data_IF_945280539807
#
_entry.id   IF_945280539807
#
_cell.length_a   1.000
_cell.length_b   1.000
_cell.length_c   1.000
_cell.angle_alpha   90.00
_cell.angle_beta   90.00
_cell.angle_gamma   90.00
#
_symmetry.space_group_name_H-M   'P 1'
#
loop_
_entity.id
_entity.type
_entity.pdbx_description
1 polymer ?
#
# COMPACT_ATOMS: atom_id res chain seq x y z
N UNK A 1 -7.65 4.80 8.39
CA UNK A 1 -6.77 4.17 9.31
C UNK A 1 -5.59 3.23 8.99
N UNK A 2 -6.40 1.70 8.75
CA UNK A 2 -5.53 0.95 9.02
C UNK A 2 -4.55 1.44 7.22
N UNK A 3 -5.19 1.54 6.23
CA UNK A 3 -4.67 1.86 4.81
C UNK A 3 -3.36 2.80 5.21
N UNK A 4 -3.62 3.82 6.34
CA UNK A 4 -2.29 4.78 6.61
C UNK A 4 -1.48 4.02 7.41
N UNK A 5 -1.58 3.93 8.33
CA UNK A 5 -0.46 2.59 9.34
C UNK A 5 0.26 1.90 8.22
N UNK A 6 -0.35 0.89 7.03
CA UNK A 6 0.49 0.20 6.45
C UNK A 6 1.32 1.09 5.46
N UNK A 7 0.73 2.19 5.11
CA UNK A 7 1.35 2.99 3.69
C UNK A 7 2.96 3.65 4.64
N UNK A 8 2.53 3.97 5.71
CA UNK A 8 3.55 4.76 6.59
C UNK A 8 4.63 3.58 7.18
N UNK A 9 4.39 2.35 7.40
CA UNK A 9 5.62 1.12 7.20
C UNK A 9 6.02 0.70 5.97
N UNK A 10 5.15 0.51 5.20
CA UNK A 10 5.87 0.40 3.59
C UNK A 10 6.95 1.60 3.12
N UNK A 11 6.94 2.93 3.79
CA UNK A 11 7.60 4.04 3.55
C UNK A 11 8.86 4.15 4.45
N UNK A 12 8.50 3.08 5.40
CA UNK A 12 9.88 3.11 6.21
C UNK A 12 10.71 2.10 5.98
N UNK A 13 10.02 0.63 5.45
CA UNK A 13 11.07 -0.30 4.28
C UNK A 13 11.30 -0.01 3.39
N UNK A 14 11.17 0.89 2.58
CA UNK A 14 11.46 1.66 1.47
C UNK A 14 12.75 1.96 1.50
N UNK A 15 13.18 2.77 2.74
CA UNK A 15 14.69 3.53 3.33
C UNK A 15 15.17 2.22 3.56
N UNK A 16 14.70 1.08 3.78
CA UNK A 16 15.87 0.02 4.25
C UNK A 16 16.33 -1.06 2.74
N UNK A 17 16.07 -0.32 1.78
CA UNK A 17 16.50 -1.43 0.30
C UNK A 17 14.87 -1.17 -0.70
N UNK A 18 14.15 -1.21 -0.88
CA UNK A 18 12.81 -1.31 -1.60
C UNK A 18 13.19 -1.65 -3.09
N UNK A 19 12.65 -3.34 -3.40
CA UNK A 19 12.74 -3.52 -4.39
C UNK A 19 11.48 -3.11 -5.74
N UNK A 20 11.23 -3.34 -6.87
CA UNK A 20 10.31 -2.87 -7.28
C UNK A 20 8.79 -3.38 -6.33
N UNK A 21 8.71 -4.62 -6.08
CA UNK A 21 7.26 -4.74 -5.33
C UNK A 21 6.90 -4.11 -4.05
N UNK A 22 8.05 -3.76 -3.19
CA UNK A 22 7.77 -2.69 -1.91
C UNK A 22 7.21 -1.24 -2.89
N UNK A 23 8.08 -0.68 -3.64
CA UNK A 23 6.89 0.66 -4.35
C UNK A 23 5.91 0.75 -5.15
N UNK A 24 5.81 -0.55 -5.24
CA UNK A 24 4.46 -0.99 -6.18
C UNK A 24 3.23 -1.08 -4.88
N UNK A 25 3.78 -1.46 -4.13
CA UNK A 25 2.75 -1.94 -2.44
C UNK A 25 2.81 -0.63 -2.48
N UNK A 26 3.98 0.45 -1.86
CA UNK A 26 3.44 1.84 -1.60
C UNK A 26 2.56 2.13 -2.13
N UNK A 27 2.55 2.28 -3.86
CA UNK A 27 1.35 2.85 -4.28
C UNK A 27 0.19 2.66 -4.29
N UNK A 28 0.06 1.49 -4.29
CA UNK A 28 -1.28 0.55 -3.89
C UNK A 28 -2.11 1.30 -2.58
N UNK A 29 -0.60 1.21 -1.75
CA UNK A 29 -0.94 1.65 -0.49
C UNK A 29 -1.95 3.32 -0.59
N UNK A 30 -1.23 4.49 -1.39
CA UNK A 30 -1.33 5.44 -1.50
C UNK A 30 -2.94 5.67 -2.29
N UNK A 31 -3.57 4.64 -3.45
CA UNK A 31 -4.40 4.71 -3.80
C UNK A 31 -5.62 3.89 -2.98
N UNK A 32 -5.39 3.57 -1.72
CA UNK A 32 -6.05 2.72 -1.30
C UNK A 32 -6.82 4.01 -0.32
N UNK A 33 -6.07 4.71 0.06
CA UNK A 33 -6.07 5.50 0.91
C UNK A 33 -6.89 6.66 0.15
N UNK A 34 -6.85 7.15 -0.67
CA UNK A 34 -7.38 8.18 -1.60
C UNK A 34 -9.00 7.79 -1.62
N UNK A 35 -9.15 6.66 -2.67
CA UNK A 35 -10.42 5.79 -2.69
C UNK A 35 -11.07 5.70 -1.21
N UNK A 36 -10.61 5.21 -0.69
CA UNK A 36 -10.63 5.16 0.99
C UNK A 36 -11.68 6.90 1.82
N UNK A 37 -10.79 7.71 1.04
CA UNK A 37 -11.12 9.27 1.93
C UNK A 37 -12.95 9.94 1.00
N UNK A 38 -12.66 8.91 -0.70
CA UNK A 38 -13.72 9.05 -1.61
C UNK A 38 -14.86 8.38 -1.35
N UNK A 39 -15.09 7.37 0.09
CA UNK A 39 -16.14 6.62 0.31
C UNK A 39 -15.68 5.82 -1.23
N UNK A 40 -14.79 5.49 -1.65
CA UNK A 40 -15.22 4.03 -2.87
C UNK A 40 -14.38 2.79 -1.88
N UNK A 41 -15.22 1.98 -1.30
CA UNK A 41 -14.69 1.11 -0.15
C UNK A 41 -13.92 -0.01 -1.14
N UNK A 42 -14.96 -0.47 -1.61
CA UNK A 42 -14.56 -1.46 -2.74
C UNK A 42 -13.35 -1.38 -3.74
N UNK A 43 -13.34 -0.45 -4.38
CA UNK A 43 -11.84 0.13 -5.18
C UNK A 43 -10.58 0.03 -3.75
N UNK A 44 -11.06 1.06 -2.48
CA UNK A 44 -10.11 0.77 -1.24
C UNK A 44 -9.41 -0.64 -1.47
N UNK A 45 -10.51 -1.38 -1.16
CA UNK A 45 -10.38 -2.48 -0.72
C UNK A 45 -9.31 -3.24 -1.69
N UNK A 46 -9.39 -3.58 -3.30
CA UNK A 46 -8.78 -4.11 -4.35
C UNK A 46 -6.98 -3.49 -3.85
N UNK A 47 -6.90 -2.29 -3.87
CA UNK A 47 -5.84 -1.89 -4.07
C UNK A 47 -5.25 -1.75 -2.49
N UNK A 48 -5.76 -1.85 -1.11
CA UNK A 48 -5.44 -3.00 -0.60
C UNK A 48 -4.81 -4.23 -0.53
N UNK A 49 -5.20 -5.23 -1.38
CA UNK A 49 -5.11 -6.40 -1.61
C UNK A 49 -3.47 -6.60 -2.42
N UNK A 50 -3.80 -5.60 -3.15
CA UNK A 50 -3.17 -5.81 -4.38
C UNK A 50 -1.51 -5.02 -3.56
N UNK A 51 -1.25 -4.16 -2.83
CA UNK A 51 -0.58 -3.74 -1.77
C UNK A 51 0.03 -4.59 -0.96
N UNK A 52 -1.02 -5.33 -0.43
CA UNK A 52 -0.19 -6.45 0.22
C UNK A 52 0.81 -7.55 -0.04
N UNK A 53 -0.04 -8.48 -1.45
CA UNK A 53 0.17 -9.10 -2.70
C UNK A 53 2.03 -8.17 -2.78
N UNK A 54 1.95 -7.40 -3.30
CA UNK A 54 3.41 -6.76 -3.76
C UNK A 54 4.43 -6.47 -2.34
N UNK A 55 4.23 -6.16 -1.01
CA UNK A 55 4.57 -6.32 0.38
C UNK A 55 5.38 -7.68 0.16
N UNK A 56 4.56 -8.67 0.01
CA UNK A 56 4.78 -9.95 0.62
C UNK A 56 5.94 -10.78 -0.17
N UNK A 57 5.87 -10.28 -1.30
CA UNK A 57 6.83 -10.78 -2.69
C UNK A 57 8.11 -9.56 -2.27
N UNK A 58 8.01 -8.63 -1.66
CA UNK A 58 9.00 -7.39 -1.64
C UNK A 58 9.85 -7.57 -0.57
N UNK A 59 9.94 -8.70 0.10
CA UNK A 59 10.77 -9.22 1.64
C UNK A 59 11.94 -10.26 1.19
#
# INVERSE_FOLDING_TARGET
KHAEEALSHADAAKQEGANAHVGEGISHLGEAVDHGKQGHGEVAGEHSQEALKHLQQGH
#
